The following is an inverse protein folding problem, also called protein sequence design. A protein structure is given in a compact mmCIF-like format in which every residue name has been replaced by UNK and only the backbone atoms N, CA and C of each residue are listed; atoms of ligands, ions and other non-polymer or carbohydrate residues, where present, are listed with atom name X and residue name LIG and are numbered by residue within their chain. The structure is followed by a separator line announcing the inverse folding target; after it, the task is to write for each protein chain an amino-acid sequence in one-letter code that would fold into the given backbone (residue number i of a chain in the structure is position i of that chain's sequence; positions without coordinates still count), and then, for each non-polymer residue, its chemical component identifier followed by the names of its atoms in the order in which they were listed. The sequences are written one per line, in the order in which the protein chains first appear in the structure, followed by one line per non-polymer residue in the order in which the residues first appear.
data_IF_403462722241
#
_entry.id   IF_403462722241
#
_cell.length_a   1.000
_cell.length_b   1.000
_cell.length_c   1.000
_cell.angle_alpha   90.00
_cell.angle_beta   90.00
_cell.angle_gamma   90.00
#
_symmetry.space_group_name_H-M   'P 1'
#
loop_
_entity.id
_entity.type
_entity.pdbx_description
1 polymer ?
#
# COMPACT_ATOMS: atom_id res chain seq x y z
N UNK A 1 -27.53 -2.54 -8.84
CA UNK A 1 -26.59 -3.63 -8.35
C UNK A 1 -26.81 -4.57 -7.43
N UNK A 2 -27.04 -5.84 -7.23
CA UNK A 2 -27.61 -6.60 -6.68
C UNK A 2 -25.94 -7.25 -5.54
N UNK A 3 -26.58 -7.29 -4.13
CA UNK A 3 -25.89 -7.77 -3.11
C UNK A 3 -24.69 -8.81 -3.59
N UNK A 4 -23.80 -8.93 -3.26
CA UNK A 4 -23.11 -10.37 -3.45
C UNK A 4 -23.19 -11.84 -2.36
N UNK A 5 -23.95 -11.03 -1.46
CA UNK A 5 -23.97 -12.41 -0.64
C UNK A 5 -25.17 -12.92 -0.60
N UNK A 6 -26.54 -12.22 -0.55
CA UNK A 6 -27.97 -12.41 -0.73
C UNK A 6 -28.40 -12.77 -2.19
N UNK A 7 -27.93 -12.49 -3.31
CA UNK A 7 -27.96 -12.23 -4.11
C UNK A 7 -29.44 -11.33 -4.99
N UNK A 8 -30.45 -10.53 -4.15
CA UNK A 8 -31.12 -9.38 -4.13
C UNK A 8 -30.33 -8.32 -4.38
N UNK A 9 -31.38 -7.10 -5.04
CA UNK A 9 -30.80 -6.28 -5.40
C UNK A 9 -31.05 -4.79 -4.22
N UNK A 10 -29.59 -4.20 -4.16
CA UNK A 10 -29.52 -3.42 -2.84
C UNK A 10 -29.48 -1.70 -3.45
N UNK A 11 -30.32 -1.69 -2.25
CA UNK A 11 -30.63 -0.18 -2.39
C UNK A 11 -29.43 0.98 -1.84
N UNK A 12 -29.25 2.09 -2.64
CA UNK A 12 -28.07 2.90 -2.76
C UNK A 12 -28.06 3.17 -1.47
N UNK A 13 -29.19 3.59 -0.44
CA UNK A 13 -29.30 4.33 1.02
C UNK A 13 -28.20 3.22 2.03
N UNK A 14 -28.51 1.55 1.47
CA UNK A 14 -28.11 0.82 2.46
C UNK A 14 -27.30 -0.52 1.84
N UNK A 15 -26.23 0.13 1.32
CA UNK A 15 -25.08 -0.62 0.36
C UNK A 15 -23.79 -0.23 1.06
N UNK A 16 -22.94 -1.25 1.08
CA UNK A 16 -21.60 -0.83 1.44
C UNK A 16 -20.66 -1.50 -0.16
N UNK A 17 -19.76 -0.99 -0.43
CA UNK A 17 -19.03 -1.55 -1.18
C UNK A 17 -17.25 -1.59 -0.81
N UNK A 18 -16.80 -3.01 -1.45
CA UNK A 18 -15.67 -3.01 -1.07
C UNK A 18 -14.85 -2.27 -1.87
N UNK A 19 -13.79 -1.68 -1.09
CA UNK A 19 -12.43 -0.75 -1.87
C UNK A 19 -11.82 -1.70 -2.25
N UNK A 20 -11.48 -3.37 -2.63
CA UNK A 20 -10.68 -4.24 -3.29
C UNK A 20 -11.64 -4.01 -4.84
N UNK A 21 -12.62 -4.70 -4.21
CA UNK A 21 -13.44 -6.11 -5.77
C UNK A 21 -14.15 -5.45 -6.05
N UNK A 22 -14.45 -4.00 -5.71
CA UNK A 22 -15.77 -2.94 -5.96
C UNK A 22 -17.01 -3.97 -5.70
N UNK A 23 -17.58 -4.83 -5.47
CA UNK A 23 -18.28 -5.27 -4.97
C UNK A 23 -19.41 -4.89 -3.83
N UNK A 24 -21.00 -4.52 -3.77
CA UNK A 24 -21.92 -4.44 -3.32
C UNK A 24 -22.74 -5.42 -1.94
N UNK A 25 -22.64 -5.24 -1.01
CA UNK A 25 -23.39 -5.88 0.11
C UNK A 25 -24.17 -4.95 0.45
N UNK A 26 -25.21 -5.35 1.19
CA UNK A 26 -26.28 -4.75 2.30
C UNK A 26 -25.21 -5.08 3.49
N UNK A 27 -25.73 -3.70 4.37
CA UNK A 27 -25.05 -3.91 5.47
C UNK A 27 -25.60 -5.24 6.66
N UNK A 28 -26.68 -5.71 6.34
CA UNK A 28 -27.39 -6.78 7.41
C UNK A 28 -27.00 -8.27 6.49
N UNK A 29 -26.65 -7.81 5.03
CA UNK A 29 -25.76 -9.35 5.30
C UNK A 29 -24.48 -9.65 5.89
N UNK A 30 -23.86 -8.64 6.30
CA UNK A 30 -22.86 -8.59 7.04
C UNK A 30 -22.70 -8.67 8.61
N UNK A 31 -23.66 -8.53 8.75
CA UNK A 31 -24.39 -9.01 10.16
C UNK A 31 -23.96 -7.24 10.86
N UNK A 32 -23.76 -6.04 9.96
CA UNK A 32 -23.73 -4.78 10.69
C UNK A 32 -24.97 -4.22 11.24
N UNK A 33 -25.38 -3.87 12.64
CA UNK A 33 -26.34 -3.06 12.71
C UNK A 33 -26.80 -1.86 11.88
N UNK A 34 -28.07 -1.19 12.39
CA UNK A 34 -28.30 -0.26 11.47
C UNK A 34 -27.89 1.02 11.77
N UNK A 35 -27.72 0.83 13.62
CA UNK A 35 -27.09 1.95 13.92
C UNK A 35 -25.36 1.64 13.90
N UNK A 36 -25.09 0.74 14.02
CA UNK A 36 -23.12 0.41 13.68
C UNK A 36 -23.22 1.00 12.30
N UNK A 37 -24.06 1.03 10.86
CA UNK A 37 -23.86 1.33 9.78
C UNK A 37 -24.04 3.11 9.92
N UNK A 38 -25.17 3.78 10.24
CA UNK A 38 -24.88 5.27 10.48
C UNK A 38 -23.75 6.00 11.02
N UNK A 39 -23.60 4.98 12.28
CA UNK A 39 -22.79 5.86 12.98
C UNK A 39 -20.97 5.57 12.24
N UNK A 40 -20.73 4.58 11.43
CA UNK A 40 -19.60 4.16 10.46
C UNK A 40 -19.61 4.48 8.73
N UNK A 41 -20.82 5.16 8.07
CA UNK A 41 -21.12 5.21 6.63
C UNK A 41 -20.14 5.51 6.24
N UNK A 42 -19.52 7.01 6.64
CA UNK A 42 -18.60 7.24 6.08
C UNK A 42 -17.22 6.86 6.02
N UNK A 43 -17.10 6.18 7.29
CA UNK A 43 -15.92 5.07 7.15
C UNK A 43 -15.94 3.76 6.10
N UNK A 44 -17.49 3.52 5.96
CA UNK A 44 -17.81 2.44 5.47
C UNK A 44 -17.50 2.97 3.81
N UNK A 45 -17.72 4.06 3.20
CA UNK A 45 -17.85 4.40 2.05
C UNK A 45 -16.37 4.80 1.61
N UNK A 46 -15.39 5.06 2.15
CA UNK A 46 -13.60 5.29 2.23
C UNK A 46 -12.83 3.85 1.70
N UNK A 47 -13.31 3.62 2.93
CA UNK A 47 -12.03 1.42 3.41
C UNK A 47 -12.36 0.92 3.86
N UNK A 48 -14.01 0.40 3.87
CA UNK A 48 -14.13 -1.12 3.83
C UNK A 48 -13.69 -2.02 2.77
N UNK A 49 -13.14 -2.83 3.42
CA UNK A 49 -13.26 -4.65 3.19
C UNK A 49 -13.93 -5.58 3.23
N UNK A 50 -14.28 -6.15 2.06
CA UNK A 50 -15.30 -7.54 2.13
C UNK A 50 -14.45 -8.73 2.53
N UNK A 51 -15.24 -9.92 3.99
CA UNK A 51 -14.44 -10.48 4.34
C UNK A 51 -13.45 -11.35 3.46
N UNK A 52 -13.78 -11.64 2.11
CA UNK A 52 -13.19 -11.96 0.65
C UNK A 52 -11.98 -11.67 0.96
N UNK A 53 -11.97 -10.46 0.58
CA UNK A 53 -10.67 -9.46 0.44
C UNK A 53 -9.86 -9.21 1.42
N UNK A 54 -10.46 -9.39 2.19
CA UNK A 54 -9.55 -9.66 3.74
C UNK A 54 -8.75 -10.70 4.05
N UNK A 55 -9.57 -11.81 3.90
CA UNK A 55 -8.94 -13.25 3.70
C UNK A 55 -7.96 -13.37 2.72
N UNK A 56 -7.64 -13.04 1.41
CA UNK A 56 -6.42 -13.01 0.53
C UNK A 56 -5.22 -12.51 0.96
N UNK A 57 -5.44 -12.06 2.24
CA UNK A 57 -3.87 -11.55 2.77
C UNK A 57 -2.92 -12.01 2.32
N UNK A 58 -2.05 -10.69 1.07
CA UNK A 58 -1.16 -10.79 0.76
C UNK A 58 0.07 -12.05 1.00
N UNK A 59 0.01 -12.87 0.01
CA UNK A 59 1.36 -13.90 -0.36
C UNK A 59 2.70 -12.82 -0.10
N UNK A 60 3.29 -13.01 1.11
CA UNK A 60 4.53 -12.08 0.96
C UNK A 60 4.91 -12.20 -0.03
N UNK A 61 5.99 -11.33 -0.67
CA UNK A 61 6.69 -11.46 -1.94
C UNK A 61 8.05 -12.20 -1.15
N UNK A 62 7.99 -13.61 -2.09
CA UNK A 62 8.77 -14.43 -1.76
C UNK A 62 10.10 -13.75 -2.40
N UNK A 63 10.70 -13.31 -1.55
CA UNK A 63 12.20 -12.96 -1.74
C UNK A 63 13.17 -13.73 -2.14
N UNK A 64 12.60 -14.53 -3.00
CA UNK A 64 13.31 -15.70 -3.86
C UNK A 64 14.88 -14.60 -4.72
N UNK A 65 15.76 -14.04 -4.26
CA UNK A 65 16.47 -13.96 -5.28
C UNK A 65 17.60 -14.95 -5.55
N UNK A 66 16.77 -15.99 -6.39
CA UNK A 66 17.42 -16.64 -7.47
C UNK A 66 18.71 -16.06 -8.32
N UNK A 67 19.76 -16.27 -7.93
CA UNK A 67 21.12 -15.60 -7.98
C UNK A 67 21.01 -15.53 -9.71
N UNK A 68 20.72 -15.04 -10.85
CA UNK A 68 20.71 -14.81 -12.15
C UNK A 68 22.00 -15.06 -11.97
N UNK A 69 22.72 -16.44 -12.76
CA UNK A 69 23.17 -17.16 -13.19
C UNK A 69 24.00 -16.43 -14.26
N UNK A 70 24.54 -15.43 -14.21
CA UNK A 70 24.82 -14.98 -16.14
C UNK A 70 26.32 -15.88 -15.79
N UNK A 71 26.14 -16.53 -16.99
CA UNK A 71 26.86 -17.44 -17.51
C UNK A 71 26.97 -16.79 -19.47
N UNK A 72 27.69 -15.91 -19.77
CA UNK A 72 28.31 -15.61 -20.79
C UNK A 72 29.91 -15.16 -20.38
N UNK A 73 30.87 -16.10 -20.51
CA UNK A 73 32.01 -16.12 -20.71
C UNK A 73 32.50 -15.46 -22.33
N UNK A 74 32.80 -14.47 -22.70
CA UNK A 74 33.33 -14.13 -23.40
C UNK A 74 34.60 -14.98 -24.19
N UNK A 75 34.85 -14.56 -25.27
CA UNK A 75 36.14 -14.51 -25.86
C UNK A 75 35.70 -13.64 -26.93
N UNK A 76 36.72 -12.78 -27.46
CA UNK A 76 36.89 -11.99 -28.21
C UNK A 76 36.44 -12.81 -29.98
N UNK A 77 36.11 -11.64 -30.90
CA UNK A 77 36.60 -12.03 -32.08
C UNK A 77 36.63 -10.73 -32.68
N UNK A 78 38.05 -10.22 -33.20
CA UNK A 78 38.66 -9.16 -33.42
C UNK A 78 37.92 -8.69 -34.73
N UNK A 79 37.11 -8.00 -35.13
CA UNK A 79 37.06 -7.50 -36.37
C UNK A 79 37.26 -5.85 -36.42
N UNK A 80 38.31 -5.65 -37.03
CA UNK A 80 38.79 -4.34 -38.21
C UNK A 80 37.79 -3.97 -39.40
N UNK A 81 37.28 -3.22 -39.24
CA UNK A 81 37.51 -1.94 -39.63
C UNK A 81 36.68 -1.21 -40.07
N UNK A 82 37.23 0.90 -40.34
CA UNK A 82 36.50 1.31 -40.84
C UNK A 82 36.06 2.73 -39.70
N UNK A 83 36.90 3.45 -39.21
CA UNK A 83 36.81 4.84 -39.06
C UNK A 83 35.43 5.55 -39.09
N UNK A 84 35.16 6.00 -37.79
CA UNK A 84 34.86 7.57 -37.62
C UNK A 84 35.40 8.33 -36.73
N UNK A 85 36.21 9.24 -36.79
CA UNK A 85 37.07 9.72 -35.82
C UNK A 85 35.81 10.81 -34.88
N UNK A 86 35.04 10.73 -33.80
CA UNK A 86 35.46 12.18 -32.98
C UNK A 86 35.57 12.32 -31.69
N UNK A 87 36.79 12.57 -31.58
CA UNK A 87 37.66 13.01 -30.42
C UNK A 87 36.82 13.80 -29.60
N UNK A 88 37.17 13.44 -28.11
CA UNK A 88 36.26 14.59 -26.77
C UNK A 88 36.30 13.76 -25.56
N UNK A 89 37.79 13.26 -25.34
CA UNK A 89 37.79 13.14 -23.20
C UNK A 89 37.41 14.47 -22.45
N UNK A 90 37.16 13.94 -21.91
CA UNK A 90 36.91 14.49 -20.59
C UNK A 90 36.42 13.99 -19.50
N UNK A 91 37.19 13.66 -17.65
CA UNK A 91 37.10 12.86 -17.22
C UNK A 91 36.43 14.02 -16.03
N UNK A 92 35.62 12.88 -14.94
CA UNK A 92 35.96 13.40 -13.61
C UNK A 92 35.08 14.48 -13.25
N UNK A 93 33.89 14.79 -12.58
CA UNK A 93 33.88 14.25 -10.84
C UNK A 93 32.45 14.51 -9.99
N UNK A 94 32.69 13.78 -8.98
CA UNK A 94 31.97 13.97 -7.94
C UNK A 94 30.69 14.55 -7.25
N UNK A 95 29.68 13.70 -7.02
CA UNK A 95 28.73 14.46 -6.62
C UNK A 95 28.01 13.90 -5.51
N UNK A 96 28.42 14.74 -4.65
CA UNK A 96 28.16 14.40 -3.35
C UNK A 96 26.11 14.15 -2.80
N UNK A 97 25.66 13.04 -2.68
CA UNK A 97 24.41 13.21 -2.37
C UNK A 97 24.64 13.06 -0.59
N UNK A 98 24.35 14.25 -0.01
CA UNK A 98 23.64 14.47 0.65
C UNK A 98 23.13 14.17 1.58
N UNK A 99 23.72 13.56 3.09
CA UNK A 99 22.10 12.91 3.89
C UNK A 99 21.42 14.60 4.55
N UNK A 100 20.13 14.23 4.32
CA UNK A 100 19.47 15.12 4.77
C UNK A 100 18.77 14.81 6.22
N UNK A 101 19.76 14.89 7.34
CA UNK A 101 19.11 15.25 8.51
C UNK A 101 17.67 16.24 8.82
N UNK A 102 16.54 15.82 8.83
CA UNK A 102 15.71 16.75 9.61
C UNK A 102 15.50 16.49 11.02
N UNK A 103 16.14 16.89 11.86
CA UNK A 103 15.81 16.23 13.06
C UNK A 103 14.85 17.43 13.86
N UNK A 104 14.41 16.83 14.90
CA UNK A 104 13.28 17.60 15.49
C UNK A 104 11.78 18.32 15.43
N UNK A 105 11.01 18.51 15.97
CA UNK A 105 10.37 18.44 17.83
C UNK A 105 9.12 18.27 17.33
N UNK A 106 8.03 17.51 18.40
CA UNK A 106 7.55 17.85 20.26
C UNK A 106 7.10 16.81 19.74
N UNK A 107 6.85 16.78 21.53
CA UNK A 107 6.21 16.08 22.45
C UNK A 107 5.22 15.58 22.63
N UNK A 108 4.62 14.72 22.95
CA UNK A 108 3.36 15.33 24.10
C UNK A 108 3.69 14.30 25.69
N UNK A 109 2.66 14.97 26.20
CA UNK A 109 2.97 15.63 27.78
C UNK A 109 2.55 13.95 28.10
N UNK A 110 3.36 13.83 29.40
CA UNK A 110 3.03 12.99 30.93
C UNK A 110 1.48 13.09 30.71
N UNK A 111 0.92 11.91 31.01
CA UNK A 111 -0.55 11.58 31.84
C UNK A 111 -0.85 11.04 32.79
N UNK A 112 0.08 11.01 33.91
CA UNK A 112 -0.44 10.44 35.49
C UNK A 112 -0.47 11.25 36.09
N UNK A 113 -1.04 12.46 36.10
CA UNK A 113 -2.19 12.81 36.96
C UNK A 113 -3.77 13.82 36.71
N UNK A 114 -4.62 12.57 36.58
CA UNK A 114 -5.72 13.62 36.62
C UNK A 114 -7.11 12.29 36.70
N UNK A 115 -6.69 11.57 38.33
CA UNK A 115 -7.27 11.34 38.82
C UNK A 115 -7.47 11.44 40.40
N UNK A 116 -8.17 12.11 41.36
CA UNK A 116 -8.01 12.41 42.30
C UNK A 116 -9.30 13.34 43.04
N UNK A 117 -10.82 13.29 42.25
CA UNK A 117 -11.16 14.33 42.28
C UNK A 117 -12.67 13.81 41.99
N UNK A 118 -12.86 12.65 42.53
CA UNK A 118 -14.15 11.71 42.54
C UNK A 118 -14.42 10.94 43.38
N UNK A 119 -14.34 11.13 44.65
CA UNK A 119 -14.81 9.71 45.66
C UNK A 119 -14.82 10.68 47.37
N UNK A 120 -16.08 10.67 47.74
CA UNK A 120 -16.60 11.06 49.37
C UNK A 120 -15.50 12.04 50.24
#
# INVERSE_FOLDING_TARGET
MNCIACKKPANVSGRITCCCCKGNYHYQCLNISHSQYIANAQKYDISWTCPECLNISKRAPRNDSTPARNIHSTPNTSYNDSENSIMGDTLINNSHIIPTTNTLITAPLNSKELNSLLDT
#
